data_IF_774047597649
#
_entry.id   IF_774047597649
#
_cell.length_a   1.000
_cell.length_b   1.000
_cell.length_c   1.000
_cell.angle_alpha   90.00
_cell.angle_beta   90.00
_cell.angle_gamma   90.00
#
_symmetry.space_group_name_H-M   'P 1'
#
loop_
_entity.id
_entity.type
_entity.pdbx_description
1 polymer ?
#
# COMPACT_ATOMS: atom_id res chain seq x y z
N UNK A 1 -16.81 -76.05 51.63
CA UNK A 1 -17.86 -75.29 51.13
C UNK A 1 -17.07 -73.76 50.67
N UNK A 2 -16.81 -73.30 50.12
CA UNK A 2 -16.84 -72.68 48.85
C UNK A 2 -17.09 -71.14 50.23
N UNK A 3 -15.53 -70.08 49.39
CA UNK A 3 -15.56 -69.06 48.53
C UNK A 3 -14.13 -68.68 48.28
N UNK A 4 -13.34 -68.34 47.35
CA UNK A 4 -12.41 -68.10 46.81
C UNK A 4 -12.48 -66.96 46.47
N UNK A 5 -12.66 -65.76 47.01
CA UNK A 5 -12.27 -64.22 46.55
C UNK A 5 -11.71 -64.07 45.65
N UNK A 6 -11.99 -63.94 43.98
CA UNK A 6 -11.15 -63.79 43.33
C UNK A 6 -11.02 -61.76 43.18
N UNK A 7 -9.99 -61.02 43.76
CA UNK A 7 -10.14 -59.94 43.65
C UNK A 7 -9.36 -59.59 42.38
N UNK A 8 -10.61 -59.99 40.97
CA UNK A 8 -9.66 -59.62 39.81
C UNK A 8 -8.94 -58.32 39.53
N UNK A 9 -7.81 -57.48 39.47
CA UNK A 9 -7.35 -57.13 38.54
C UNK A 9 -7.66 -55.60 38.28
N UNK A 10 -8.21 -54.96 39.26
CA UNK A 10 -8.87 -53.75 38.36
C UNK A 10 -7.96 -52.18 38.40
N UNK A 11 -6.58 -52.68 39.06
CA UNK A 11 -5.62 -51.71 38.80
C UNK A 11 -4.81 -52.10 37.26
N UNK A 12 -4.38 -53.35 36.95
CA UNK A 12 -3.99 -54.30 35.56
C UNK A 12 -5.00 -53.27 34.86
N UNK A 13 -6.26 -53.32 34.69
CA UNK A 13 -7.37 -52.91 33.50
C UNK A 13 -7.16 -51.41 33.71
N UNK A 14 -7.28 -50.69 34.71
CA UNK A 14 -6.94 -49.18 35.14
C UNK A 14 -5.38 -48.67 34.30
N UNK A 15 -4.10 -49.76 34.21
CA UNK A 15 -3.14 -49.47 33.62
C UNK A 15 -2.89 -49.45 32.05
N UNK A 16 -3.40 -50.67 31.54
CA UNK A 16 -4.49 -51.35 30.37
C UNK A 16 -4.68 -49.97 29.67
N UNK A 17 -6.13 -49.51 29.85
CA UNK A 17 -6.55 -48.41 29.69
C UNK A 17 -5.81 -47.04 29.24
N UNK A 18 -4.88 -46.67 29.98
CA UNK A 18 -4.48 -45.88 30.43
C UNK A 18 -3.43 -45.81 29.38
N UNK A 19 -2.73 -47.12 29.00
CA UNK A 19 -1.66 -47.27 27.44
C UNK A 19 -2.05 -47.13 26.33
N UNK A 20 -3.55 -47.71 26.50
CA UNK A 20 -4.05 -47.99 25.05
C UNK A 20 -4.82 -46.27 24.73
N UNK A 21 -4.89 -45.30 25.81
CA UNK A 21 -5.28 -43.78 25.62
C UNK A 21 -3.84 -43.06 24.88
N UNK A 22 -2.86 -43.44 25.48
CA UNK A 22 -1.44 -42.67 25.30
C UNK A 22 -1.14 -43.32 23.41
N UNK A 23 -1.29 -44.83 23.36
CA UNK A 23 -0.89 -45.40 22.32
C UNK A 23 -2.16 -44.58 21.00
N UNK A 24 -3.49 -44.18 21.51
CA UNK A 24 -4.18 -43.60 20.72
C UNK A 24 -3.80 -42.05 20.35
N UNK A 25 -3.27 -41.21 21.38
CA UNK A 25 -3.21 -39.99 20.98
C UNK A 25 -1.79 -39.92 20.46
N UNK A 26 -0.69 -40.72 20.34
CA UNK A 26 0.19 -40.90 19.35
C UNK A 26 -0.49 -41.00 18.14
N UNK A 27 -1.06 -42.28 17.59
CA UNK A 27 -1.84 -42.29 16.58
C UNK A 27 -2.34 -41.19 15.75
N UNK A 28 -3.19 -40.35 16.79
CA UNK A 28 -3.72 -39.13 16.37
C UNK A 28 -2.95 -37.96 15.86
N UNK A 29 -1.72 -37.77 16.91
CA UNK A 29 -0.86 -36.83 16.11
C UNK A 29 0.07 -37.41 15.06
N UNK A 30 0.33 -39.04 14.96
CA UNK A 30 1.02 -39.30 13.89
C UNK A 30 0.02 -38.81 12.39
N UNK A 31 -0.77 -39.49 12.55
CA UNK A 31 -2.23 -39.31 11.21
C UNK A 31 -2.03 -37.74 11.34
N UNK A 32 -2.18 -37.02 11.64
CA UNK A 32 -2.04 -35.38 10.98
C UNK A 32 -0.81 -35.13 10.84
N UNK A 33 0.33 -35.78 11.75
CA UNK A 33 1.54 -35.37 10.90
C UNK A 33 2.00 -36.22 9.42
N UNK A 34 0.90 -37.55 9.34
CA UNK A 34 1.08 -37.94 8.18
C UNK A 34 0.22 -37.21 7.13
N UNK A 35 -0.83 -36.62 7.50
CA UNK A 35 -1.97 -35.84 6.85
C UNK A 35 -0.68 -34.47 6.04
N UNK A 36 -0.03 -33.87 6.85
CA UNK A 36 0.43 -32.66 6.48
C UNK A 36 1.88 -32.98 5.75
N UNK A 37 2.36 -34.06 6.09
CA UNK A 37 3.67 -34.12 5.02
C UNK A 37 3.50 -35.10 4.12
N UNK A 38 2.42 -36.05 3.84
CA UNK A 38 2.46 -36.74 2.86
C UNK A 38 1.65 -36.68 1.31
N UNK A 39 -0.18 -35.90 2.35
CA UNK A 39 -1.26 -35.70 1.57
C UNK A 39 -1.27 -34.16 1.73
N UNK A 40 -0.40 -33.17 2.53
CA UNK A 40 -0.19 -31.78 1.74
C UNK A 40 0.78 -31.43 1.83
N UNK A 41 2.36 -32.44 1.42
CA UNK A 41 3.29 -32.48 1.35
C UNK A 41 3.50 -31.36 -0.35
N UNK A 42 2.74 -31.86 -0.96
CA UNK A 42 3.38 -31.32 -2.52
C UNK A 42 2.84 -29.36 -2.41
N UNK A 43 2.05 -29.82 -1.93
CA UNK A 43 1.00 -28.03 -1.71
C UNK A 43 1.79 -27.37 -1.17
N UNK A 44 2.69 -27.85 0.53
CA UNK A 44 3.31 -26.59 1.14
C UNK A 44 4.72 -26.66 0.54
N UNK A 45 4.83 -27.73 -0.39
CA UNK A 45 6.48 -27.59 -1.18
C UNK A 45 6.15 -26.17 -1.75
N UNK A 46 5.01 -26.62 -2.49
CA UNK A 46 4.63 -25.36 -4.10
C UNK A 46 4.43 -24.25 -3.41
N UNK A 47 3.89 -23.97 -2.30
CA UNK A 47 3.38 -22.76 -1.48
C UNK A 47 4.67 -22.12 -0.87
N UNK A 48 5.56 -23.16 -0.43
CA UNK A 48 7.51 -22.86 -0.18
C UNK A 48 8.38 -22.42 -1.06
N UNK A 49 7.85 -22.75 -2.26
CA UNK A 49 8.59 -22.51 -3.47
C UNK A 49 8.11 -21.09 -3.80
N UNK A 50 7.53 -20.63 -4.29
CA UNK A 50 6.58 -19.68 -4.47
C UNK A 50 7.04 -18.59 -3.70
N UNK A 51 6.95 -18.51 -2.11
CA UNK A 51 7.49 -17.94 -1.01
C UNK A 51 8.87 -17.77 -1.64
N UNK A 52 9.35 -18.31 -2.36
CA UNK A 52 11.46 -18.25 -2.64
C UNK A 52 11.55 -17.01 -3.44
N UNK A 53 10.52 -16.60 -4.64
CA UNK A 53 10.89 -15.96 -5.30
C UNK A 53 10.10 -14.69 -5.43
N UNK A 54 10.80 -13.49 -5.14
CA UNK A 54 10.17 -11.81 -5.26
C UNK A 54 10.05 -11.36 -6.93
N UNK A 55 9.02 -11.57 -7.65
CA UNK A 55 8.77 -10.99 -8.81
C UNK A 55 8.79 -9.63 -8.76
N UNK A 56 10.03 -8.30 -9.07
CA UNK A 56 9.91 -7.36 -9.31
C UNK A 56 10.03 -6.78 -10.64
N UNK A 57 8.94 -6.43 -11.18
CA UNK A 57 8.47 -5.47 -11.99
C UNK A 57 9.39 -4.15 -12.38
N UNK A 58 10.15 -4.14 -13.10
CA UNK A 58 11.13 -2.87 -13.11
C UNK A 58 10.70 -1.96 -14.39
N UNK A 59 9.87 -1.17 -13.74
CA UNK A 59 9.29 -0.27 -15.14
C UNK A 59 10.46 0.49 -15.96
N UNK A 60 10.30 0.43 -17.58
CA UNK A 60 11.03 0.46 -18.80
C UNK A 60 11.17 1.99 -19.09
N UNK A 61 11.88 3.05 -19.21
CA UNK A 61 12.57 4.60 -19.07
C UNK A 61 11.17 4.52 -20.40
N UNK A 62 10.17 5.24 -20.37
CA UNK A 62 9.80 5.89 -21.82
C UNK A 62 9.93 6.53 -22.73
N UNK A 63 9.95 6.50 -23.66
CA UNK A 63 10.68 7.34 -25.15
C UNK A 63 10.58 9.07 -24.87
N UNK A 64 11.55 9.48 -25.09
CA UNK A 64 12.17 11.01 -25.44
C UNK A 64 10.99 11.30 -26.67
N UNK A 65 10.46 12.97 -26.11
CA UNK A 65 9.75 13.52 -27.23
C UNK A 65 10.47 14.58 -27.85
N UNK A 66 10.42 14.48 -28.80
CA UNK A 66 11.05 15.71 -29.66
C UNK A 66 10.17 16.63 -30.48
N UNK A 67 10.51 17.97 -30.65
CA UNK A 67 9.58 18.89 -32.02
C UNK A 67 10.57 18.35 -32.91
N UNK A 68 9.72 19.34 -34.44
CA UNK A 68 9.89 19.11 -35.86
C UNK A 68 11.69 19.65 -35.80
N UNK A 69 11.78 19.88 -35.17
CA UNK A 69 13.72 20.22 -35.60
C UNK A 69 14.29 19.34 -34.27
N UNK A 70 13.92 18.20 -33.98
CA UNK A 70 14.80 17.10 -32.83
C UNK A 70 14.88 17.87 -32.16
N UNK A 71 14.96 19.28 -31.40
CA UNK A 71 15.10 19.42 -30.05
C UNK A 71 14.15 18.56 -29.02
N UNK A 72 14.71 18.23 -27.80
CA UNK A 72 13.96 17.66 -26.81
C UNK A 72 13.23 18.10 -26.14
N UNK A 73 11.67 17.82 -26.15
CA UNK A 73 11.16 18.64 -25.61
C UNK A 73 10.37 17.70 -24.01
N UNK A 74 10.23 16.59 -23.55
CA UNK A 74 10.38 15.80 -22.97
C UNK A 74 11.58 14.88 -22.53
N UNK A 75 12.09 14.45 -21.09
CA UNK A 75 12.89 13.43 -21.38
C UNK A 75 12.95 13.13 -19.75
N UNK A 76 13.16 11.81 -19.53
CA UNK A 76 13.67 11.27 -18.22
C UNK A 76 14.60 11.78 -17.51
N UNK A 77 14.78 11.56 -16.36
CA UNK A 77 15.65 12.54 -15.17
C UNK A 77 15.46 11.41 -14.04
N UNK A 78 16.47 10.80 -13.70
CA UNK A 78 16.82 10.02 -12.32
C UNK A 78 15.87 10.93 -11.47
N UNK A 79 15.29 10.05 -10.48
CA UNK A 79 14.70 10.52 -9.71
C UNK A 79 14.61 9.86 -8.25
N UNK A 80 14.26 10.37 -6.67
CA UNK A 80 14.05 9.29 -6.06
C UNK A 80 12.68 9.17 -5.54
N UNK A 81 12.18 7.83 -5.23
CA UNK A 81 10.57 8.61 -4.04
C UNK A 81 11.23 7.05 -3.07
N UNK A 82 10.56 8.18 -2.03
CA UNK A 82 10.20 7.13 -0.73
C UNK A 82 9.21 6.49 -0.34
N UNK A 83 9.31 5.27 -0.28
CA UNK A 83 8.08 4.22 -0.22
C UNK A 83 7.62 3.51 1.07
N UNK A 84 6.85 3.38 1.40
CA UNK A 84 6.71 2.55 2.44
C UNK A 84 6.33 1.02 2.30
N UNK A 85 6.78 -0.14 2.82
CA UNK A 85 6.61 -1.22 2.49
C UNK A 85 5.42 -2.08 3.68
N UNK A 86 4.42 -2.39 3.51
CA UNK A 86 3.65 -2.37 4.27
C UNK A 86 3.72 -3.85 5.62
N UNK A 87 4.63 -4.85 4.74
CA UNK A 87 4.92 -5.93 5.75
C UNK A 87 5.83 -5.73 6.16
N UNK A 88 6.67 -4.52 6.36
CA UNK A 88 7.57 -4.24 7.12
C UNK A 88 6.97 -3.00 8.71
N UNK A 89 5.97 -2.84 8.44
CA UNK A 89 5.16 -2.14 9.51
C UNK A 89 4.93 -2.97 10.72
N UNK A 90 5.06 -2.60 12.01
CA UNK A 90 4.41 -3.32 13.16
C UNK A 90 3.10 -3.62 13.04
N UNK A 91 2.78 -4.97 13.45
CA UNK A 91 1.45 -5.66 13.23
C UNK A 91 0.46 -5.01 14.44
N UNK A 92 -0.81 -4.28 14.37
CA UNK A 92 -1.66 -4.23 15.54
C UNK A 92 -1.94 -5.31 15.84
N UNK A 93 -2.19 -6.12 17.34
CA UNK A 93 -2.34 -7.36 17.52
C UNK A 93 -4.05 -6.16 18.52
N UNK A 94 -5.05 -6.92 18.32
CA UNK A 94 -6.31 -6.52 18.79
C UNK A 94 -6.25 -5.94 20.39
N UNK A 95 -5.26 -6.74 20.77
CA UNK A 95 -5.32 -6.03 22.66
C UNK A 95 -4.13 -5.02 22.81
N UNK A 96 -3.49 -4.48 21.58
CA UNK A 96 -2.80 -3.35 21.65
C UNK A 96 -3.60 -2.03 22.12
N UNK A 97 -3.28 -1.17 22.73
CA UNK A 97 -4.21 0.10 23.17
C UNK A 97 -3.97 1.28 22.48
N UNK A 98 -2.14 1.29 21.94
CA UNK A 98 -1.84 2.14 20.73
C UNK A 98 -1.25 0.88 19.73
N UNK A 99 -1.63 1.90 18.82
CA UNK A 99 -1.45 1.83 17.19
C UNK A 99 0.10 1.58 16.90
N UNK A 100 0.48 0.90 16.54
CA UNK A 100 1.73 0.51 16.68
C UNK A 100 2.17 1.38 15.08
N UNK A 101 1.40 0.46 14.28
CA UNK A 101 1.20 1.25 12.82
C UNK A 101 1.48 2.59 13.00
N UNK A 102 0.57 3.07 13.32
CA UNK A 102 0.27 4.78 13.63
C UNK A 102 1.28 5.30 13.62
N UNK A 103 2.29 5.21 14.86
CA UNK A 103 3.32 5.48 15.29
C UNK A 103 4.77 5.28 14.59
N UNK A 104 4.65 3.88 13.89
CA UNK A 104 5.74 4.10 12.57
C UNK A 104 5.74 5.00 11.45
N UNK A 105 4.53 4.78 11.02
CA UNK A 105 4.00 6.28 10.20
C UNK A 105 3.69 7.57 10.22
N UNK A 106 3.95 7.53 11.68
CA UNK A 106 4.30 9.18 12.08
C UNK A 106 5.68 9.11 12.24
N UNK A 107 6.53 8.37 13.04
CA UNK A 107 8.34 8.34 12.73
C UNK A 107 8.64 8.52 11.39
N UNK A 108 8.41 7.82 10.24
CA UNK A 108 8.14 8.05 9.09
C UNK A 108 8.21 9.68 8.19
N UNK A 109 7.09 10.18 8.68
CA UNK A 109 6.19 11.79 7.73
C UNK A 109 6.85 12.61 9.18
N UNK A 110 7.70 12.61 10.40
CA UNK A 110 8.54 12.87 10.57
C UNK A 110 10.41 13.31 10.30
N UNK A 111 10.52 11.94 9.90
CA UNK A 111 12.12 11.97 9.26
C UNK A 111 12.02 12.84 8.35
N UNK A 112 10.43 12.39 7.18
CA UNK A 112 10.67 12.95 5.71
C UNK A 112 10.27 14.76 6.32
N UNK A 113 10.13 15.18 7.83
CA UNK A 113 10.74 16.74 7.47
C UNK A 113 8.72 16.99 7.27
N UNK A 114 7.89 16.08 7.31
CA UNK A 114 6.41 16.63 7.06
C UNK A 114 5.32 17.43 7.85
N UNK A 115 6.17 17.83 8.92
CA UNK A 115 5.76 18.94 9.98
C UNK A 115 6.32 20.15 9.77
N UNK A 116 7.52 20.15 9.18
CA UNK A 116 8.24 21.67 8.93
C UNK A 116 8.62 21.84 7.35
N UNK A 117 8.46 20.89 6.51
CA UNK A 117 8.41 21.52 5.01
C UNK A 117 7.30 21.22 4.53
N UNK A 118 6.98 22.41 4.15
CA UNK A 118 5.72 22.71 3.39
C UNK A 118 5.07 21.50 1.83
N UNK A 119 6.69 22.12 1.44
CA UNK A 119 6.46 21.13 0.22
C UNK A 119 7.08 19.47 0.20
N UNK A 120 7.11 19.12 1.18
CA UNK A 120 7.03 17.82 1.52
C UNK A 120 5.53 17.35 1.68
N UNK A 121 4.86 18.02 2.99
CA UNK A 121 3.55 17.89 3.40
C UNK A 121 2.57 18.09 2.13
N UNK A 122 2.52 18.68 1.61
CA UNK A 122 1.93 18.97 0.58
C UNK A 122 2.07 18.02 -0.49
N UNK A 123 3.32 17.30 -1.28
CA UNK A 123 3.67 16.40 -2.04
C UNK A 123 2.96 15.43 -1.49
N UNK A 124 2.91 14.77 0.05
CA UNK A 124 2.66 13.61 0.45
C UNK A 124 0.94 14.00 0.13
N UNK A 125 0.36 14.96 0.76
CA UNK A 125 -1.28 15.05 0.52
C UNK A 125 -2.01 14.89 -0.92
N UNK A 126 -1.22 15.72 -2.29
CA UNK A 126 -1.15 15.31 -3.24
C UNK A 126 -0.91 14.36 -3.96
N UNK A 127 -0.02 13.20 -3.33
CA UNK A 127 0.60 11.65 -3.69
C UNK A 127 -1.22 10.95 -3.35
N UNK A 128 -1.18 11.52 -2.39
CA UNK A 128 -2.52 10.54 -1.46
C UNK A 128 -3.75 10.80 -2.09
N UNK A 129 -3.93 12.37 -2.59
CA UNK A 129 -5.56 12.47 -3.38
C UNK A 129 -5.56 11.89 -4.17
N UNK A 130 -4.51 11.95 -5.06
CA UNK A 130 -4.31 10.94 -6.33
C UNK A 130 -4.80 9.98 -6.16
N UNK A 131 -4.55 9.02 -4.86
CA UNK A 131 -4.42 7.63 -5.03
C UNK A 131 -5.62 7.00 -4.20
N UNK A 132 -6.06 8.00 -3.52
CA UNK A 132 -7.25 7.14 -2.14
C UNK A 132 -8.97 8.18 -3.02
N UNK A 133 -8.59 9.23 -4.24
CA UNK A 133 -9.78 9.71 -4.73
C UNK A 133 -10.30 10.67 -3.63
N UNK A 134 -11.04 11.49 -4.30
CA UNK A 134 -11.83 12.47 -3.44
C UNK A 134 -12.63 11.96 -2.24
N UNK A 135 -12.90 10.91 -2.29
CA UNK A 135 -14.10 10.86 -0.97
C UNK A 135 -13.48 10.04 -0.09
N UNK A 136 -12.56 8.66 0.07
CA UNK A 136 -11.41 8.41 0.78
C UNK A 136 -10.57 9.10 1.40
N UNK A 137 -9.93 10.22 0.77
CA UNK A 137 -9.00 11.48 0.46
C UNK A 137 -9.82 12.39 2.15
N UNK A 138 -11.17 12.42 2.30
CA UNK A 138 -11.74 13.43 2.96
C UNK A 138 -12.21 13.25 3.72
N UNK A 139 -12.64 11.63 4.07
CA UNK A 139 -13.29 10.83 5.00
C UNK A 139 -12.07 10.19 5.88
N UNK A 140 -10.97 10.30 5.10
CA UNK A 140 -9.51 9.98 6.17
C UNK A 140 -8.99 11.39 6.86
N UNK A 141 -8.66 12.62 6.10
CA UNK A 141 -8.35 13.80 7.25
C UNK A 141 -9.78 14.06 8.06
N UNK A 142 -10.74 14.06 7.87
CA UNK A 142 -12.39 14.20 8.86
C UNK A 142 -11.66 13.54 10.17
N UNK A 143 -11.77 11.90 9.78
CA UNK A 143 -11.87 10.98 10.74
C UNK A 143 -10.98 10.77 11.54
N UNK A 144 -9.52 11.99 11.33
CA UNK A 144 -8.75 11.98 12.26
C UNK A 144 -8.94 13.69 12.83
N UNK A 145 -10.15 13.80 12.82
CA UNK A 145 -10.23 15.37 13.49
C UNK A 145 -9.73 16.97 12.54
N UNK A 146 -8.74 16.42 11.33
CA UNK A 146 -8.41 17.58 10.29
C UNK A 146 -9.37 18.29 10.08
N UNK A 147 -10.17 19.79 10.15
CA UNK A 147 -11.15 20.56 9.27
C UNK A 147 -10.27 20.74 7.80
N UNK A 148 -10.89 20.14 6.53
CA UNK A 148 -10.83 20.60 5.59
C UNK A 148 -11.86 22.10 4.83
N UNK A 149 -10.64 22.83 4.03
CA UNK A 149 -11.32 23.76 3.14
C UNK A 149 -12.09 22.47 1.91
N UNK A 150 -13.14 23.16 0.84
CA UNK A 150 -13.86 23.06 -0.04
C UNK A 150 -13.75 23.82 -0.53
N UNK A 151 -13.00 23.75 -1.90
CA UNK A 151 -14.02 24.79 -3.30
C UNK A 151 -14.46 23.91 -3.81
N UNK A 152 -15.74 24.52 -4.25
CA UNK A 152 -16.33 24.99 -5.38
C UNK A 152 -16.40 24.91 -6.63
N UNK A 153 -16.59 23.83 -7.28
CA UNK A 153 -15.72 23.89 -8.60
C UNK A 153 -16.96 22.82 -9.67
N UNK A 154 -17.13 23.84 -11.11
CA UNK A 154 -17.80 23.30 -11.77
C UNK A 154 -17.86 21.57 -12.21
N UNK A 155 -19.11 20.69 -12.19
CA UNK A 155 -18.74 19.22 -12.40
C UNK A 155 -17.81 19.19 -14.09
N UNK A 156 -18.39 19.92 -14.93
CA UNK A 156 -17.97 19.73 -16.39
C UNK A 156 -16.42 20.21 -16.68
N UNK A 157 -15.61 20.92 -15.79
CA UNK A 157 -14.26 21.42 -15.76
C UNK A 157 -13.45 20.54 -14.99
N UNK A 158 -14.35 19.13 -14.38
CA UNK A 158 -13.44 18.43 -13.65
C UNK A 158 -13.72 16.86 -14.35
N UNK A 159 -14.62 16.62 -15.13
CA UNK A 159 -14.98 15.44 -15.46
C UNK A 159 -15.45 15.97 -16.93
N UNK A 160 -14.43 15.20 -17.90
CA UNK A 160 -14.97 15.16 -19.50
C UNK A 160 -16.42 14.56 -19.89
N UNK A 161 -17.01 15.52 -19.66
CA UNK A 161 -18.63 15.09 -19.92
C UNK A 161 -18.87 16.08 -20.87
N UNK A 162 -18.84 15.84 -22.24
CA UNK A 162 -19.38 16.06 -23.26
C UNK A 162 -20.29 17.17 -23.19
N UNK A 163 -20.19 18.40 -24.28
CA UNK A 163 -21.11 19.36 -23.08
C UNK A 163 -22.47 19.40 -23.87
N UNK A 164 -22.97 18.48 -24.89
CA UNK A 164 -24.00 18.10 -25.91
C UNK A 164 -25.13 16.64 -25.44
N UNK A 165 -24.75 16.28 -24.04
CA UNK A 165 -25.69 15.58 -23.64
C UNK A 165 -26.97 16.21 -22.97
N UNK A 166 -28.11 16.14 -24.24
CA UNK A 166 -29.34 16.75 -23.51
C UNK A 166 -30.18 16.61 -22.65
N UNK A 167 -30.01 17.70 -21.59
CA UNK A 167 -30.35 17.35 -19.98
C UNK A 167 -29.88 17.81 -18.76
N UNK A 168 -28.80 18.46 -18.89
CA UNK A 168 -27.68 19.11 -18.32
C UNK A 168 -27.57 20.51 -18.44
N UNK A 169 -29.15 21.07 -17.95
CA UNK A 169 -29.30 22.49 -18.15
C UNK A 169 -29.14 23.22 -16.72
N UNK A 170 -28.67 22.34 -15.83
CA UNK A 170 -28.03 22.94 -14.30
C UNK A 170 -26.82 22.82 -14.44
N UNK A 171 -26.17 23.93 -13.58
CA UNK A 171 -24.97 24.02 -13.55
C UNK A 171 -24.53 23.11 -12.17
N UNK A 172 -23.87 21.66 -12.44
CA UNK A 172 -23.72 20.72 -11.27
C UNK A 172 -21.95 21.06 -10.59
N UNK A 173 -22.40 21.71 -9.47
CA UNK A 173 -21.06 22.13 -8.85
C UNK A 173 -20.96 20.77 -7.85
N UNK A 174 -19.53 20.67 -8.21
CA UNK A 174 -18.34 19.44 -7.01
C UNK A 174 -17.64 20.18 -5.63
N UNK A 175 -17.64 20.28 -4.32
CA UNK A 175 -17.15 20.56 -3.87
C UNK A 175 -15.62 19.62 -3.62
N UNK A 176 -14.39 20.34 -4.12
CA UNK A 176 -13.51 19.37 -3.70
C UNK A 176 -12.63 19.38 -2.44
N UNK A 177 -11.96 19.06 -1.82
CA UNK A 177 -11.11 19.22 -0.36
C UNK A 177 -9.75 20.36 -1.35
N UNK A 178 -9.54 21.18 -0.93
CA UNK A 178 -8.33 22.12 -0.90
C UNK A 178 -7.17 21.55 -0.56
N UNK A 179 -6.34 21.39 -1.72
CA UNK A 179 -4.58 20.18 -1.17
C UNK A 179 -3.93 21.70 -1.71
N UNK A 180 -4.15 22.71 -1.83
CA UNK A 180 -3.45 24.09 -1.54
C UNK A 180 -2.53 24.18 -0.58
N UNK A 181 -3.13 23.62 0.80
CA UNK A 181 -2.59 24.23 1.96
C UNK A 181 -1.64 22.81 2.18
N UNK A 182 -0.79 22.99 3.32
CA UNK A 182 -0.12 21.36 4.07
C UNK A 182 -1.26 21.61 4.94
N UNK A 183 -1.44 19.84 4.73
CA UNK A 183 -2.23 19.51 5.81
C UNK A 183 -1.15 19.09 7.38
N UNK A 184 -1.55 19.06 8.33
CA UNK A 184 -1.17 19.10 9.60
C UNK A 184 -0.92 17.56 9.86
N UNK A 185 0.18 17.06 10.53
CA UNK A 185 0.81 15.25 10.98
C UNK A 185 -0.37 14.24 10.50
N UNK A 186 -1.44 14.59 11.81
CA UNK A 186 -2.57 13.82 11.63
C UNK A 186 -3.09 13.17 10.65
N UNK A 187 -3.61 14.58 10.09
CA UNK A 187 -4.23 13.75 8.13
C UNK A 187 -3.21 13.49 7.90
N UNK A 188 -1.90 13.54 7.46
CA UNK A 188 -1.38 12.96 6.90
C UNK A 188 -0.76 11.49 7.03
N UNK A 189 -0.81 11.37 8.17
CA UNK A 189 -0.44 9.98 9.21
C UNK A 189 -2.01 9.77 8.55
N UNK A 190 -3.33 9.71 8.91
CA UNK A 190 -4.81 9.12 8.72
C UNK A 190 -4.55 8.86 6.80
N UNK A 191 -4.06 9.42 6.10
CA UNK A 191 -4.03 9.22 4.77
C UNK A 191 -3.30 8.16 4.14
N UNK A 192 -2.60 8.19 4.97
CA UNK A 192 -1.23 7.30 4.43
C UNK A 192 -1.60 5.67 5.34
N UNK A 193 -2.20 5.85 6.44
CA UNK A 193 -3.15 4.29 6.88
C UNK A 193 -4.28 4.14 6.47
N UNK A 194 -5.29 5.38 5.57
CA UNK A 194 -6.44 4.47 4.88
C UNK A 194 -5.66 4.00 3.36
N UNK A 195 -4.69 4.44 2.62
CA UNK A 195 -4.25 3.98 1.18
C UNK A 195 -3.40 2.70 1.87
N UNK A 196 -3.06 2.24 3.15
CA UNK A 196 -2.26 1.15 2.88
C UNK A 196 -3.43 0.06 3.79
N UNK A 197 -4.33 0.49 4.56
CA UNK A 197 -5.39 -0.64 4.60
C UNK A 197 -6.45 -0.81 3.03
N UNK A 198 -6.76 -0.09 2.35
CA UNK A 198 -7.37 -0.01 1.25
C UNK A 198 -6.02 -1.68 0.53
N UNK A 199 -4.94 -0.91 0.24
CA UNK A 199 -4.18 -1.61 -0.74
C UNK A 199 -3.41 -2.90 0.27
N UNK A 200 -3.74 -3.62 1.05
CA UNK A 200 -3.54 -4.85 2.13
C UNK A 200 -4.01 -6.13 1.63
N UNK A 201 -5.02 -5.53 0.93
CA UNK A 201 -5.97 -7.15 -0.47
C UNK A 201 -5.19 -7.28 -1.53
N UNK A 202 -4.20 -6.80 -2.05
CA UNK A 202 -2.98 -7.33 -2.90
C UNK A 202 -1.84 -7.74 -2.35
N UNK A 203 -0.79 -7.04 -2.36
CA UNK A 203 0.28 -7.36 -1.80
C UNK A 203 1.48 -6.73 -0.66
N UNK A 204 1.23 -7.23 0.01
CA UNK A 204 1.86 -6.07 1.56
C UNK A 204 3.47 -6.34 1.31
N UNK A 205 3.99 -6.81 0.21
CA UNK A 205 5.61 -6.75 0.45
C UNK A 205 5.69 -5.39 -1.06
N UNK A 206 4.75 -5.36 -1.70
CA UNK A 206 4.74 -3.88 -2.75
C UNK A 206 5.29 -2.61 -2.22
N UNK A 207 6.21 -1.94 -2.09
CA UNK A 207 6.32 -0.46 -1.40
C UNK A 207 5.61 0.51 -2.21
N UNK A 208 4.68 1.23 -1.25
CA UNK A 208 3.93 2.16 -1.76
C UNK A 208 4.74 3.51 -1.29
N UNK A 209 4.85 4.16 -2.83
CA UNK A 209 5.14 5.59 -2.61
C UNK A 209 4.46 6.46 -1.75
N UNK A 210 5.07 6.82 -1.02
CA UNK A 210 4.34 8.12 -0.03
C UNK A 210 4.91 9.53 -0.14
N UNK A 211 5.90 9.57 -0.73
CA UNK A 211 6.64 11.19 -1.66
C UNK A 211 7.68 10.56 -3.07
N UNK A 212 7.20 11.64 -3.81
CA UNK A 212 7.63 11.46 -5.52
C UNK A 212 8.99 12.79 -4.97
N UNK A 213 9.43 12.75 -6.19
CA UNK A 213 10.72 13.56 -6.84
C UNK A 213 11.76 14.16 -5.75
N UNK A 214 12.20 13.51 -4.88
CA UNK A 214 12.92 13.30 -3.69
C UNK A 214 14.46 13.43 -4.40
N UNK A 215 15.14 14.48 -4.25
CA UNK A 215 16.61 14.86 -4.30
C UNK A 215 17.53 13.43 -3.36
N UNK A 216 18.31 13.78 -4.31
CA UNK A 216 19.64 12.63 -4.38
C UNK A 216 20.59 13.11 -2.61
N UNK A 217 20.08 14.16 -2.30
CA UNK A 217 20.66 14.32 -0.77
C UNK A 217 19.55 14.19 0.36
N UNK A 218 18.44 14.31 -0.10
CA UNK A 218 17.06 13.76 1.06
C UNK A 218 17.00 12.09 0.92
N UNK A 219 17.06 11.69 -0.26
CA UNK A 219 17.25 10.03 -0.34
C UNK A 219 18.41 9.35 0.14
N UNK A 220 19.55 9.88 -0.10
CA UNK A 220 20.77 9.59 1.02
C UNK A 220 20.64 9.57 2.06
N UNK A 221 19.62 10.74 2.65
CA UNK A 221 19.32 10.84 4.30
C UNK A 221 18.41 10.08 4.72
N UNK A 222 17.30 9.25 3.86
CA UNK A 222 16.59 8.84 4.32
C UNK A 222 17.02 7.16 4.18
N UNK A 223 17.96 6.76 3.05
CA UNK A 223 18.42 5.75 3.17
C UNK A 223 19.26 5.02 4.49
N UNK A 224 20.05 6.28 4.57
CA UNK A 224 20.82 6.01 6.40
C UNK A 224 20.12 6.03 7.51
N UNK A 225 18.46 6.68 7.20
CA UNK A 225 18.23 6.56 8.74
C UNK A 225 16.76 4.74 8.62
N UNK A 226 17.35 4.63 7.24
CA UNK A 226 16.19 3.10 7.27
C UNK A 226 16.41 2.07 8.34
N UNK A 227 17.97 2.38 8.79
CA UNK A 227 17.91 0.95 10.04
C UNK A 227 17.07 1.44 10.86
N UNK A 228 16.56 2.63 11.53
CA UNK A 228 15.26 3.14 12.13
C UNK A 228 14.24 2.97 11.68
N UNK A 229 14.07 3.20 10.80
CA UNK A 229 12.60 3.19 10.13
C UNK A 229 12.69 1.88 8.86
N UNK A 230 12.55 0.49 9.71
CA UNK A 230 12.35 -0.91 8.73
C UNK A 230 11.39 -0.59 7.95
N UNK A 231 10.41 -0.03 7.86
CA UNK A 231 9.21 0.07 6.86
C UNK A 231 9.25 1.23 5.70
N UNK A 232 10.94 1.78 5.98
CA UNK A 232 10.86 2.93 4.56
C UNK A 232 12.20 1.85 3.28
N UNK A 233 11.53 2.72 2.15
CA UNK A 233 12.36 1.95 1.32
C UNK A 233 12.46 3.39 0.03
N UNK A 234 14.05 3.65 -0.24
CA UNK A 234 14.11 4.47 -1.38
C UNK A 234 14.87 3.83 -2.71
N UNK A 235 13.73 4.37 -3.47
CA UNK A 235 13.62 3.73 -4.95
C UNK A 235 14.42 4.69 -5.92
N UNK A 236 15.03 4.41 -6.71
CA UNK A 236 15.19 5.23 -7.88
C UNK A 236 14.24 5.01 -8.80
N UNK A 237 13.37 5.91 -9.31
CA UNK A 237 12.58 6.19 -10.76
C UNK A 237 12.91 7.31 -12.05
N UNK A 238 12.46 7.00 -12.72
CA UNK A 238 12.97 7.76 -14.38
C UNK A 238 11.48 9.23 -13.66
N UNK A 239 11.73 10.03 -13.51
CA UNK A 239 11.12 11.23 -13.70
C UNK A 239 11.38 11.79 -14.99
N UNK A 240 9.82 12.36 -14.98
CA UNK A 240 9.60 13.22 -16.31
C UNK A 240 9.96 14.57 -16.59
N UNK A 241 11.32 14.95 -17.27
CA UNK A 241 11.59 16.67 -17.38
C UNK A 241 10.71 17.02 -18.61
N UNK A 242 9.91 18.00 -18.32
CA UNK A 242 9.48 18.86 -19.22
C UNK A 242 10.26 19.86 -19.66
N UNK A 243 10.74 20.41 -20.80
CA UNK A 243 11.58 21.44 -21.15
C UNK A 243 10.76 22.79 -20.67
N UNK A 244 9.51 23.00 -21.15
CA UNK A 244 8.78 24.03 -21.31
C UNK A 244 7.70 23.69 -20.57
N UNK A 245 7.38 23.51 -19.28
CA UNK A 245 5.76 22.86 -18.59
C UNK A 245 4.95 23.70 -18.74
N UNK A 246 5.16 25.09 -18.24
CA UNK A 246 4.07 25.91 -18.94
C UNK A 246 3.29 26.31 -20.15
N UNK A 247 3.98 25.71 -21.35
CA UNK A 247 3.60 25.96 -22.84
C UNK A 247 3.40 24.75 -22.85
N UNK A 248 3.43 23.57 -22.56
CA UNK A 248 3.51 22.15 -23.51
C UNK A 248 2.83 21.33 -22.85
N UNK A 249 3.19 21.43 -21.33
CA UNK A 249 2.13 20.40 -20.49
C UNK A 249 1.02 20.35 -20.49
N UNK A 250 0.59 21.32 -20.81
CA UNK A 250 -1.51 21.19 -21.35
C UNK A 250 -1.46 20.88 -23.00
N UNK A 251 -0.65 20.61 -23.57
CA UNK A 251 -1.04 19.48 -25.18
C UNK A 251 0.09 18.09 -24.89
N UNK A 252 0.84 18.14 -24.15
CA UNK A 252 1.70 17.24 -24.19
C UNK A 252 1.10 15.96 -23.21
N UNK A 253 0.43 16.57 -22.00
CA UNK A 253 -0.12 15.54 -20.79
C UNK A 253 1.36 15.74 -19.78
N UNK A 254 0.61 14.86 -18.76
CA UNK A 254 1.58 14.43 -17.59
C UNK A 254 1.35 13.30 -17.27
N UNK A 255 3.09 12.85 -16.41
CA UNK A 255 2.95 11.32 -16.15
C UNK A 255 2.54 11.69 -14.54
N UNK A 256 1.41 10.84 -14.44
CA UNK A 256 1.23 10.89 -12.77
C UNK A 256 1.22 8.94 -12.06
N UNK A 257 0.73 9.00 -11.34
CA UNK A 257 0.82 7.48 -10.84
C UNK A 257 -1.21 6.93 -10.79
N UNK A 258 -0.85 6.07 -10.98
CA UNK A 258 -2.57 6.11 -11.47
C UNK A 258 -3.81 6.33 -10.72
N UNK A 259 -4.57 7.40 -10.71
CA UNK A 259 -5.54 7.76 -10.33
C UNK A 259 -6.57 6.81 -9.79
N UNK A 260 -7.32 6.92 -8.54
CA UNK A 260 -8.51 6.20 -8.00
C UNK A 260 -9.32 5.93 -9.27
N UNK A 261 -9.72 7.08 -9.63
CA UNK A 261 -10.96 7.22 -10.90
C UNK A 261 -11.21 5.77 -12.00
N UNK A 262 -9.30 6.04 -12.54
CA UNK A 262 -9.18 5.39 -13.60
C UNK A 262 -8.67 3.79 -13.28
N UNK A 263 -8.31 3.41 -12.11
CA UNK A 263 -7.83 2.22 -11.75
C UNK A 263 -8.21 1.08 -12.25
N UNK A 264 -9.80 0.67 -12.30
CA UNK A 264 -10.09 -0.06 -12.96
C UNK A 264 -10.47 -0.30 -14.59
N UNK A 265 -10.03 0.67 -14.92
CA UNK A 265 -9.49 0.45 -16.39
C UNK A 265 -8.08 0.01 -16.57
N UNK A 266 -7.42 0.71 -16.04
CA UNK A 266 -6.25 0.14 -16.03
C UNK A 266 -5.46 -1.26 -15.91
N UNK A 267 -6.49 -1.49 -14.35
CA UNK A 267 -6.35 -3.20 -14.25
C UNK A 267 -7.06 -4.16 -15.05
N UNK A 268 -7.94 -3.51 -15.78
CA UNK A 268 -8.82 -4.11 -17.54
C UNK A 268 -7.04 -4.28 -18.29
N UNK A 269 -6.66 -3.36 -18.60
CA UNK A 269 -5.26 -3.28 -19.50
C UNK A 269 -4.39 -3.99 -19.07
N UNK A 270 -4.65 -4.14 -18.21
CA UNK A 270 -3.37 -5.59 -17.54
C UNK A 270 -2.42 -4.59 -16.84
N UNK A 271 -2.42 -3.83 -15.99
CA UNK A 271 -1.30 -3.01 -15.39
C UNK A 271 -2.28 -3.79 -13.75
N UNK A 272 -0.93 -4.49 -13.02
CA UNK A 272 -0.87 -5.29 -11.84
C UNK A 272 -0.48 -4.35 -10.60
N UNK A 273 0.26 -3.05 -10.82
CA UNK A 273 0.53 -2.10 -10.07
C UNK A 273 -0.07 -0.51 -9.82
N UNK A 274 -1.20 -0.68 -8.60
CA UNK A 274 -1.50 0.90 -9.25
C UNK A 274 -0.40 1.98 -8.49
N UNK A 275 0.63 1.38 -8.39
CA UNK A 275 2.52 2.95 -7.78
C UNK A 275 2.83 3.09 -9.72
N UNK A 276 2.26 2.43 -10.63
CA UNK A 276 2.50 2.43 -11.52
C UNK A 276 2.45 4.11 -12.10
N UNK A 277 3.11 4.82 -13.30
CA UNK A 277 3.15 6.32 -13.67
C UNK A 277 2.65 6.10 -15.05
N UNK A 278 1.40 6.83 -14.90
CA UNK A 278 0.67 6.83 -16.35
C UNK A 278 0.33 8.08 -17.22
N UNK A 279 0.55 8.27 -18.00
CA UNK A 279 0.42 9.96 -18.52
C UNK A 279 -1.24 9.96 -19.59
#
# INVERSE_FOLDING_TARGET
MYEQESTRDTSTVAMLLFRLALIAVFFLIFGRLFQLQVVQGDIFQSDAADNRYKLIEVAAPRGVIYDNNGQILVRNQPSFEIAIVPEDLPFDDLETVMNEETEEINKVLLALGADVDRDVALGIAELMFRRLGRADFAAAVEGAGVPLRYNRVLASSVLDIAPDQPGVEEAQYIDIPDISQPLPLPGLVALVQSLISTQKLGNASQPIPILGLVDRIKALQMTEESYRLPSVRVQPFPARRYIYPELMSHIIGFMGVIPREYSESYLQEGYTNLSERVG
#
